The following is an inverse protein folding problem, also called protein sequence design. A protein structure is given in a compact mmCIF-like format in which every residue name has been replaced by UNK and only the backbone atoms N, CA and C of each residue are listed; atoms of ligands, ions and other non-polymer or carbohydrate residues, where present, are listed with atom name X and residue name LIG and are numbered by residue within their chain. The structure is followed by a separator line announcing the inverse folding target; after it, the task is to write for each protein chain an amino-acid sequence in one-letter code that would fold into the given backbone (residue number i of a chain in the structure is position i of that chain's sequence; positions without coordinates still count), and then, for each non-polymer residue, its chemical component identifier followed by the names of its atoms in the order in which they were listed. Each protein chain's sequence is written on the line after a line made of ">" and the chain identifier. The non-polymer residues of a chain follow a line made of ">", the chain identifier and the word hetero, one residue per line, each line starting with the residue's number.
data_IF_120825995644
#
_entry.id   IF_120825995644
#
_cell.length_a   1.000
_cell.length_b   1.000
_cell.length_c   1.000
_cell.angle_alpha   90.00
_cell.angle_beta   90.00
_cell.angle_gamma   90.00
#
_symmetry.space_group_name_H-M   'P 1'
#
loop_
_entity.id
_entity.type
_entity.pdbx_description
1 polymer ?
#
# COMPACT_ATOMS: atom_id res chain seq x y z
N UNK A 1 -3.69 53.23 -35.87
CA UNK A 1 -4.94 53.96 -35.16
C UNK A 1 -5.66 52.69 -34.10
N UNK A 2 -5.33 53.11 -33.01
CA UNK A 2 -5.54 52.29 -31.69
C UNK A 2 -7.46 51.99 -31.36
N UNK A 3 -8.22 51.29 -32.10
CA UNK A 3 -9.24 50.89 -31.61
C UNK A 3 -9.11 50.64 -30.78
N UNK A 4 -9.74 51.68 -29.61
CA UNK A 4 -10.18 51.06 -27.95
C UNK A 4 -11.94 50.58 -28.41
N UNK A 5 -11.39 49.29 -28.03
CA UNK A 5 -13.06 48.55 -28.05
C UNK A 5 -13.74 48.66 -26.47
N UNK A 6 -14.75 49.64 -25.91
CA UNK A 6 -15.31 49.65 -24.83
C UNK A 6 -16.62 48.09 -25.14
N UNK A 7 -16.27 47.49 -25.01
CA UNK A 7 -17.44 45.99 -24.77
C UNK A 7 -18.46 46.25 -23.59
N UNK A 8 -19.30 46.81 -23.78
CA UNK A 8 -20.66 46.49 -23.59
C UNK A 8 -21.14 45.37 -23.62
N UNK A 9 -20.94 45.09 -22.22
CA UNK A 9 -21.53 43.28 -21.98
C UNK A 9 -23.20 43.81 -22.65
N UNK A 10 -23.17 42.21 -23.54
CA UNK A 10 -24.43 41.84 -23.26
C UNK A 10 -23.45 40.09 -23.45
N UNK A 11 -23.25 39.53 -22.38
CA UNK A 11 -22.77 38.05 -21.90
C UNK A 11 -24.44 38.00 -22.25
N UNK A 12 -25.29 37.42 -23.43
CA UNK A 12 -26.52 36.60 -23.14
C UNK A 12 -25.55 35.15 -22.77
N UNK A 13 -26.32 34.95 -21.42
CA UNK A 13 -25.31 33.47 -21.00
C UNK A 13 -26.48 32.74 -20.92
N UNK A 14 -26.49 32.07 -21.99
CA UNK A 14 -27.67 31.09 -22.21
C UNK A 14 -26.94 29.81 -21.30
N UNK A 15 -26.90 29.77 -20.04
CA UNK A 15 -26.81 28.88 -18.97
C UNK A 15 -27.33 27.80 -19.50
N UNK A 16 -26.04 26.83 -20.37
CA UNK A 16 -26.49 25.36 -20.90
C UNK A 16 -26.98 24.80 -18.87
N UNK A 17 -27.51 24.59 -19.21
CA UNK A 17 -28.12 23.65 -17.78
C UNK A 17 -27.05 22.11 -18.07
N UNK A 18 -25.90 22.03 -17.38
CA UNK A 18 -25.04 21.01 -17.34
C UNK A 18 -26.08 20.59 -16.31
N UNK A 19 -26.82 19.41 -16.31
CA UNK A 19 -26.92 18.05 -16.05
C UNK A 19 -26.09 17.89 -15.04
N UNK A 20 -25.40 18.07 -14.13
CA UNK A 20 -24.97 17.56 -12.58
C UNK A 20 -24.98 16.49 -12.55
N UNK A 21 -24.32 15.32 -13.59
CA UNK A 21 -24.48 14.08 -13.76
C UNK A 21 -23.23 14.36 -12.35
N UNK A 22 -23.57 13.67 -11.02
CA UNK A 22 -22.94 13.66 -10.23
C UNK A 22 -21.83 12.32 -10.40
N UNK A 23 -20.89 12.21 -10.92
CA UNK A 23 -20.28 10.99 -10.77
C UNK A 23 -20.03 10.36 -9.51
N UNK A 24 -20.56 9.69 -9.40
CA UNK A 24 -20.35 8.90 -7.90
C UNK A 24 -19.38 8.30 -8.56
N UNK A 25 -17.97 8.40 -7.79
CA UNK A 25 -17.12 7.23 -8.12
C UNK A 25 -17.45 6.36 -7.41
N UNK A 26 -17.80 5.06 -8.02
CA UNK A 26 -17.84 3.93 -7.26
C UNK A 26 -16.84 3.58 -7.00
N UNK A 27 -16.39 3.04 -5.54
CA UNK A 27 -15.24 2.94 -4.87
C UNK A 27 -15.46 1.08 -4.96
N UNK A 28 -15.18 0.71 -6.16
CA UNK A 28 -14.84 -0.89 -5.81
C UNK A 28 -13.62 -0.88 -5.25
N UNK A 29 -13.34 -1.36 -4.15
CA UNK A 29 -12.34 -2.06 -3.42
C UNK A 29 -12.48 -3.25 -3.69
N UNK A 30 -11.86 -3.74 -4.87
CA UNK A 30 -11.64 -5.27 -4.70
C UNK A 30 -9.76 -5.24 -4.15
N UNK A 31 -10.29 -5.87 -3.43
CA UNK A 31 -9.37 -6.74 -2.15
C UNK A 31 -8.59 -7.63 -3.32
N UNK A 32 -7.77 -7.13 -3.74
CA UNK A 32 -6.85 -8.34 -4.64
C UNK A 32 -6.60 -8.98 -3.26
N UNK A 33 -6.32 -10.52 -3.57
CA UNK A 33 -5.10 -11.07 -2.59
C UNK A 33 -4.10 -10.35 -2.01
N UNK A 34 -3.54 -10.24 -0.90
CA UNK A 34 -2.31 -9.66 -0.33
C UNK A 34 -1.29 -10.41 -1.06
N UNK A 35 -0.90 -9.50 -1.26
CA UNK A 35 0.74 -9.61 -1.92
C UNK A 35 1.50 -9.90 -1.08
N UNK A 36 1.77 -11.24 -0.74
CA UNK A 36 2.69 -11.18 0.62
C UNK A 36 4.64 -11.31 -0.22
N UNK A 37 5.19 -10.77 0.86
CA UNK A 37 6.26 -10.30 0.26
C UNK A 37 6.93 -11.16 -0.17
N UNK A 38 6.77 -12.54 -0.13
CA UNK A 38 7.63 -13.96 -0.21
C UNK A 38 6.79 -15.03 -0.59
N UNK A 39 7.20 -15.36 -1.84
CA UNK A 39 6.25 -17.07 -2.41
C UNK A 39 6.75 -18.36 -1.87
N UNK A 40 8.13 -18.02 -1.74
CA UNK A 40 8.61 -19.27 -1.05
C UNK A 40 9.99 -18.79 -0.26
N UNK A 41 10.22 -19.64 0.82
CA UNK A 41 11.61 -19.35 2.00
C UNK A 41 12.22 -20.88 2.36
N UNK A 42 13.34 -20.48 2.00
CA UNK A 42 14.98 -21.25 2.18
C UNK A 42 14.42 -21.49 3.59
N UNK A 43 14.56 -22.55 4.63
CA UNK A 43 14.90 -22.39 5.99
C UNK A 43 16.01 -23.15 6.48
N UNK A 44 16.66 -22.63 7.12
CA UNK A 44 17.90 -23.23 7.79
C UNK A 44 18.11 -23.07 9.02
N UNK A 45 19.48 -23.36 9.71
CA UNK A 45 19.22 -23.99 11.23
C UNK A 45 20.07 -23.06 11.38
N UNK A 46 19.94 -21.98 12.78
CA UNK A 46 21.20 -21.34 13.20
C UNK A 46 21.78 -22.10 14.63
N UNK A 47 21.90 -23.50 15.13
CA UNK A 47 21.67 -24.20 16.27
C UNK A 47 20.98 -24.35 16.95
N UNK A 48 20.98 -25.25 17.63
CA UNK A 48 20.37 -25.70 18.35
C UNK A 48 20.29 -25.13 20.10
N UNK A 49 19.44 -24.43 20.90
CA UNK A 49 19.50 -24.66 22.37
C UNK A 49 19.00 -25.36 22.96
N UNK A 50 19.76 -26.05 23.98
CA UNK A 50 19.34 -27.01 25.19
C UNK A 50 19.47 -26.37 26.29
N UNK A 51 18.39 -26.01 27.26
CA UNK A 51 18.97 -25.29 28.37
C UNK A 51 18.11 -25.53 29.87
N UNK A 52 16.83 -26.73 28.88
CA UNK A 52 15.34 -27.07 30.16
C UNK A 52 15.32 -27.91 29.87
N UNK A 53 14.10 -28.78 30.77
CA UNK A 53 13.48 -30.10 30.04
C UNK A 53 11.83 -29.46 30.06
N UNK A 54 11.30 -30.73 29.72
CA UNK A 54 9.88 -31.00 29.42
C UNK A 54 9.48 -32.27 30.26
N UNK A 55 8.99 -32.01 30.94
CA UNK A 55 8.39 -33.95 31.65
C UNK A 55 9.38 -34.66 31.99
N UNK A 56 10.66 -34.20 32.08
CA UNK A 56 11.96 -34.28 32.66
C UNK A 56 12.86 -35.04 31.68
N UNK A 57 12.58 -34.41 30.16
CA UNK A 57 13.36 -34.82 29.44
C UNK A 57 14.06 -33.79 28.73
N UNK A 58 15.34 -33.48 28.63
CA UNK A 58 16.15 -32.81 27.71
C UNK A 58 15.42 -32.35 26.32
N UNK A 59 14.81 -31.12 26.41
CA UNK A 59 14.67 -30.44 25.22
C UNK A 59 15.43 -29.35 24.57
N UNK A 60 15.53 -29.75 23.05
CA UNK A 60 16.46 -29.02 22.51
C UNK A 60 15.47 -27.69 21.74
N UNK A 61 15.92 -26.37 21.63
CA UNK A 61 15.17 -25.65 20.88
C UNK A 61 16.09 -25.01 19.49
N UNK A 62 15.66 -25.78 18.21
CA UNK A 62 16.37 -25.58 16.76
C UNK A 62 16.48 -23.82 16.58
N UNK A 63 16.75 -23.23 16.42
CA UNK A 63 16.87 -21.83 15.95
C UNK A 63 17.27 -21.61 14.24
N UNK A 64 15.46 -21.49 13.61
CA UNK A 64 15.72 -21.91 12.25
C UNK A 64 15.11 -20.15 12.02
N UNK A 65 15.69 -19.87 10.91
CA UNK A 65 15.49 -18.62 9.92
C UNK A 65 15.61 -18.82 8.46
N UNK A 66 15.14 -17.95 7.46
CA UNK A 66 15.51 -18.05 6.54
C UNK A 66 16.08 -16.60 6.08
N UNK A 67 16.38 -16.06 4.89
CA UNK A 67 16.99 -15.18 4.38
C UNK A 67 16.07 -14.33 3.44
N UNK A 68 16.17 -13.23 3.58
CA UNK A 68 15.20 -12.83 1.94
C UNK A 68 15.88 -10.94 2.35
N UNK A 69 16.37 -10.59 1.18
CA UNK A 69 17.35 -9.13 1.01
C UNK A 69 18.12 -8.88 2.03
N UNK A 70 19.00 -10.02 2.33
CA UNK A 70 20.09 -9.82 3.45
C UNK A 70 19.91 -9.60 4.32
N UNK A 71 18.45 -10.19 5.14
CA UNK A 71 18.17 -9.76 6.50
C UNK A 71 17.36 -11.23 6.65
N UNK A 72 17.84 -11.93 7.89
CA UNK A 72 17.66 -13.29 8.64
C UNK A 72 16.60 -13.07 9.09
N UNK A 73 15.39 -13.46 8.99
CA UNK A 73 13.80 -13.73 9.69
C UNK A 73 13.84 -14.79 10.05
N UNK A 74 13.53 -14.86 11.54
CA UNK A 74 12.85 -16.18 12.46
C UNK A 74 11.46 -17.16 11.39
N UNK A 75 11.84 -18.34 11.62
CA UNK A 75 10.43 -19.34 11.06
C UNK A 75 10.56 -20.25 12.68
N UNK A 76 8.95 -20.00 13.02
CA UNK A 76 8.51 -20.59 14.45
C UNK A 76 7.94 -22.13 13.87
N UNK A 77 8.38 -23.33 13.89
CA UNK A 77 7.63 -24.92 14.32
C UNK A 77 6.03 -24.43 14.40
N UNK A 78 5.25 -25.06 13.56
CA UNK A 78 4.32 -25.26 13.76
C UNK A 78 3.32 -26.65 14.34
N UNK A 79 4.26 -27.71 14.20
CA UNK A 79 4.36 -29.07 14.33
C UNK A 79 5.11 -29.52 15.45
N UNK A 80 4.94 -29.87 16.46
CA UNK A 80 6.14 -30.71 17.54
C UNK A 80 6.30 -32.26 17.44
N UNK A 81 5.25 -32.47 16.80
CA UNK A 81 5.62 -34.22 16.53
C UNK A 81 5.96 -35.02 15.13
N UNK A 82 6.52 -33.55 14.20
CA UNK A 82 7.08 -33.84 13.50
C UNK A 82 8.35 -33.05 12.94
N UNK A 83 9.32 -33.92 12.35
CA UNK A 83 11.10 -33.66 11.89
C UNK A 83 10.70 -31.74 11.34
N UNK A 84 11.78 -31.09 12.17
CA UNK A 84 11.48 -29.91 11.06
C UNK A 84 13.24 -29.86 10.63
N UNK A 85 13.31 -28.46 10.39
CA UNK A 85 15.12 -28.07 9.84
C UNK A 85 15.62 -28.15 11.18
N UNK A 86 16.88 -28.44 10.92
CA UNK A 86 17.57 -28.72 12.10
C UNK A 86 19.30 -28.60 11.63
N UNK A 87 20.48 -28.33 12.34
CA UNK A 87 21.79 -28.22 11.96
C UNK A 87 22.25 -29.60 11.03
N UNK A 88 21.85 -31.28 11.86
CA UNK A 88 22.35 -31.92 11.27
C UNK A 88 21.67 -32.93 10.39
N UNK A 89 20.08 -32.33 10.12
CA UNK A 89 19.25 -33.03 9.16
C UNK A 89 18.64 -32.21 7.97
N UNK A 90 19.60 -30.83 7.74
CA UNK A 90 19.89 -29.79 6.50
C UNK A 90 18.23 -29.06 7.32
N UNK A 91 18.31 -27.99 5.53
CA UNK A 91 17.31 -27.04 5.36
C UNK A 91 16.26 -28.01 4.79
N UNK A 92 15.03 -27.14 4.28
CA UNK A 92 14.38 -27.30 3.36
C UNK A 92 13.48 -25.82 3.15
N UNK A 93 13.28 -25.90 1.75
CA UNK A 93 12.08 -24.94 1.76
C UNK A 93 10.56 -25.29 1.66
N UNK A 94 9.83 -24.09 2.17
CA UNK A 94 8.54 -23.81 2.43
C UNK A 94 7.98 -23.15 1.14
N UNK A 95 6.80 -23.12 0.88
CA UNK A 95 5.93 -22.55 0.12
C UNK A 95 4.85 -21.48 0.82
N UNK A 96 4.49 -20.18 0.86
CA UNK A 96 3.65 -18.77 0.84
C UNK A 96 2.91 -18.55 0.12
N UNK A 97 1.70 -19.30 0.77
CA UNK A 97 0.35 -18.42 0.23
C UNK A 97 -0.74 -17.92 0.80
N UNK A 98 -0.40 -18.01 2.32
CA UNK A 98 -1.39 -17.96 3.02
C UNK A 98 -0.89 -17.05 4.56
N UNK A 99 -1.55 -16.66 5.35
CA UNK A 99 -1.38 -16.12 6.68
C UNK A 99 -1.48 -17.18 7.80
N UNK A 100 -0.71 -17.28 9.02
CA UNK A 100 -1.24 -18.07 9.66
C UNK A 100 -2.55 -17.30 10.59
N UNK A 101 -3.81 -18.34 10.28
CA UNK A 101 -5.10 -17.77 10.84
C UNK A 101 -5.14 -18.18 12.39
N UNK A 102 -4.48 -18.02 13.51
CA UNK A 102 -4.81 -18.11 14.50
C UNK A 102 -4.31 -16.52 15.41
N UNK A 103 -4.84 -16.07 16.35
CA UNK A 103 -4.65 -14.63 16.56
C UNK A 103 -3.61 -15.37 17.86
N UNK A 104 -3.42 -15.86 18.46
CA UNK A 104 -2.82 -16.52 19.91
C UNK A 104 -1.12 -16.40 19.32
N UNK A 105 -0.76 -17.23 18.27
CA UNK A 105 0.17 -17.09 17.64
C UNK A 105 0.32 -16.27 17.01
N UNK A 106 -0.43 -15.31 16.09
CA UNK A 106 -0.13 -14.20 16.19
C UNK A 106 0.35 -12.97 17.27
N UNK A 107 -0.22 -13.23 18.22
CA UNK A 107 0.20 -12.28 19.12
C UNK A 107 1.29 -12.75 20.23
N UNK A 108 1.66 -14.19 20.17
CA UNK A 108 3.06 -14.94 20.73
C UNK A 108 4.28 -14.26 19.41
N UNK A 109 4.21 -14.13 18.07
CA UNK A 109 4.85 -13.59 17.42
C UNK A 109 4.86 -12.17 17.20
N UNK A 110 4.16 -11.59 17.33
CA UNK A 110 4.50 -9.86 17.32
C UNK A 110 4.72 -9.30 18.80
N UNK A 111 4.14 -10.18 19.82
CA UNK A 111 5.25 -9.58 20.91
C UNK A 111 6.14 -10.34 21.76
N UNK A 112 6.94 -11.17 20.46
CA UNK A 112 8.02 -11.98 20.51
C UNK A 112 9.20 -11.10 19.99
N UNK A 113 10.02 -12.15 19.61
CA UNK A 113 11.14 -12.01 18.70
C UNK A 113 10.86 -11.88 17.31
N UNK A 114 11.61 -11.24 16.24
CA UNK A 114 12.26 -10.11 16.38
C UNK A 114 11.74 -8.79 16.77
N UNK A 115 10.08 -9.08 16.53
CA UNK A 115 9.99 -7.51 17.05
C UNK A 115 9.93 -6.97 18.81
N UNK A 116 10.48 -7.42 19.62
CA UNK A 116 10.91 -7.20 20.62
C UNK A 116 12.05 -8.44 20.59
N UNK A 117 12.87 -7.35 21.20
CA UNK A 117 14.58 -7.07 21.35
C UNK A 117 14.53 -8.07 22.83
N UNK A 118 15.73 -9.05 22.32
CA UNK A 118 16.13 -9.85 23.84
C UNK A 118 15.95 -9.19 25.29
N UNK A 119 16.34 -8.30 24.97
CA UNK A 119 16.44 -7.35 26.60
C UNK A 119 14.74 -7.06 26.99
N UNK A 120 14.29 -6.87 26.08
CA UNK A 120 12.42 -6.47 26.08
C UNK A 120 12.23 -7.59 26.25
N UNK A 121 12.44 -8.82 25.89
CA UNK A 121 11.60 -10.09 26.76
C UNK A 121 12.25 -10.59 27.79
N UNK A 122 13.40 -10.12 28.62
CA UNK A 122 14.09 -10.41 29.34
C UNK A 122 15.41 -11.70 29.41
N UNK A 123 15.80 -11.55 28.91
CA UNK A 123 16.87 -12.45 27.92
C UNK A 123 17.86 -12.38 27.15
N UNK A 124 18.95 -13.11 27.03
CA UNK A 124 20.23 -12.51 26.47
C UNK A 124 20.65 -13.40 25.15
N UNK A 125 20.75 -12.56 24.02
CA UNK A 125 20.68 -12.63 22.71
C UNK A 125 19.79 -13.37 22.01
N UNK A 126 20.27 -13.53 20.63
CA UNK A 126 18.65 -14.04 19.54
C UNK A 126 18.45 -15.19 20.20
N UNK A 127 18.92 -16.47 20.02
CA UNK A 127 19.06 -17.81 20.77
C UNK A 127 18.32 -17.92 21.56
N UNK A 128 17.94 -17.21 22.85
CA UNK A 128 17.13 -17.11 23.87
C UNK A 128 15.51 -16.28 23.94
N UNK A 129 16.08 -15.79 23.18
CA UNK A 129 14.67 -14.53 22.43
C UNK A 129 13.87 -15.57 21.45
N UNK A 130 14.42 -16.16 20.61
CA UNK A 130 14.02 -16.98 19.63
C UNK A 130 13.35 -18.19 20.60
N UNK A 131 14.23 -19.05 21.11
CA UNK A 131 13.07 -20.07 22.46
C UNK A 131 11.83 -19.71 23.00
N UNK A 132 12.04 -18.36 23.22
CA UNK A 132 10.80 -17.94 24.49
C UNK A 132 9.75 -17.50 23.02
N UNK A 133 9.75 -17.00 21.98
CA UNK A 133 8.86 -16.91 21.30
C UNK A 133 8.30 -18.30 20.59
N UNK A 134 8.98 -19.33 20.30
CA UNK A 134 8.70 -20.65 19.78
C UNK A 134 8.24 -21.64 21.35
N UNK A 135 8.53 -21.02 22.43
CA UNK A 135 7.72 -21.95 23.49
C UNK A 135 6.54 -21.22 23.28
N UNK A 136 6.13 -19.94 23.45
CA UNK A 136 4.88 -19.02 23.19
C UNK A 136 3.76 -19.98 22.36
N UNK A 137 4.68 -19.85 20.67
CA UNK A 137 3.97 -20.21 19.87
C UNK A 137 3.53 -21.44 20.08
N UNK A 138 4.53 -22.77 20.49
CA UNK A 138 3.98 -23.90 20.72
C UNK A 138 2.25 -23.97 22.05
N UNK A 139 2.75 -23.35 23.02
CA UNK A 139 1.86 -23.01 24.13
C UNK A 139 0.65 -22.75 23.09
N UNK A 140 -0.04 -21.60 22.33
CA UNK A 140 -0.89 -21.22 21.69
C UNK A 140 -1.46 -22.32 20.76
N UNK A 141 -0.57 -23.60 20.39
CA UNK A 141 -1.17 -25.06 20.15
C UNK A 141 -1.52 -25.87 20.49
N UNK A 142 -0.65 -25.93 22.15
CA UNK A 142 -0.57 -27.41 22.95
C UNK A 142 -1.26 -27.04 23.99
N UNK A 143 -1.19 -26.26 24.84
CA UNK A 143 -1.67 -25.16 25.78
C UNK A 143 -0.79 -25.91 27.12
N UNK A 144 0.45 -25.66 27.26
CA UNK A 144 1.29 -25.77 28.01
C UNK A 144 0.69 -25.39 29.50
N UNK A 145 1.28 -26.78 30.09
CA UNK A 145 1.69 -27.10 31.63
C UNK A 145 2.63 -26.29 31.79
N UNK A 146 3.07 -24.67 32.31
CA UNK A 146 4.50 -24.59 32.97
C UNK A 146 4.86 -25.05 34.07
N UNK A 147 4.44 -25.75 35.08
CA UNK A 147 5.13 -26.59 36.01
C UNK A 147 5.75 -27.94 35.67
N UNK A 148 5.51 -28.78 34.16
CA UNK A 148 6.42 -29.49 33.55
C UNK A 148 7.35 -29.16 32.95
N UNK A 149 7.92 -27.60 33.37
CA UNK A 149 9.32 -27.18 32.32
C UNK A 149 10.57 -26.78 33.83
N UNK A 150 11.11 -27.53 33.67
CA UNK A 150 12.55 -27.12 34.40
C UNK A 150 13.77 -26.67 33.78
N UNK A 151 14.69 -25.74 34.54
CA UNK A 151 15.56 -25.01 33.99
C UNK A 151 16.76 -25.93 34.34
N UNK A 152 17.91 -26.47 33.57
CA UNK A 152 18.66 -27.27 34.03
C UNK A 152 20.31 -25.71 34.30
N UNK A 153 19.77 -24.63 34.52
CA UNK A 153 20.63 -23.56 34.64
C UNK A 153 19.77 -22.43 34.58
N UNK A 154 20.53 -21.11 35.13
CA UNK A 154 20.04 -19.75 34.83
C UNK A 154 19.39 -19.32 33.63
N UNK A 155 20.02 -19.80 32.87
CA UNK A 155 19.44 -19.69 31.55
C UNK A 155 17.93 -20.52 30.97
N UNK A 156 18.10 -21.35 31.41
CA UNK A 156 16.93 -22.50 31.18
C UNK A 156 15.92 -21.34 32.21
N UNK A 157 16.23 -21.21 32.99
CA UNK A 157 15.22 -20.74 34.24
C UNK A 157 14.71 -19.39 33.89
N UNK A 158 15.73 -18.47 33.33
CA UNK A 158 15.03 -17.00 32.19
C UNK A 158 14.42 -17.46 31.15
N UNK A 159 14.54 -18.77 30.23
CA UNK A 159 13.93 -18.57 28.89
C UNK A 159 12.38 -18.89 29.58
N UNK A 160 11.91 -19.94 30.58
CA UNK A 160 11.18 -20.28 30.97
C UNK A 160 10.07 -19.67 31.18
N UNK A 161 10.95 -19.01 32.47
CA UNK A 161 10.07 -17.55 33.29
C UNK A 161 9.36 -16.81 31.74
N UNK A 162 10.47 -16.35 30.75
CA UNK A 162 10.13 -15.18 29.73
C UNK A 162 9.02 -15.84 28.89
N UNK A 163 8.87 -17.16 28.56
CA UNK A 163 8.51 -17.49 27.82
C UNK A 163 6.84 -18.00 27.96
N UNK A 164 6.58 -18.40 29.57
CA UNK A 164 5.28 -18.71 30.36
C UNK A 164 4.34 -17.01 30.22
N UNK A 165 5.33 -15.74 31.00
CA UNK A 165 4.87 -14.33 30.77
C UNK A 165 4.63 -13.98 29.04
N UNK A 166 5.07 -14.40 28.40
CA UNK A 166 4.93 -13.88 26.16
C UNK A 166 3.72 -14.87 25.66
N UNK A 167 3.62 -16.01 26.24
CA UNK A 167 2.46 -16.89 26.58
C UNK A 167 1.18 -16.80 27.27
N UNK A 168 1.06 -15.86 28.65
CA UNK A 168 0.18 -15.23 28.79
C UNK A 168 -0.46 -13.77 28.78
N UNK A 169 0.70 -12.78 27.67
CA UNK A 169 0.01 -11.88 26.77
C UNK A 169 -0.52 -12.34 26.19
N UNK A 170 -0.19 -13.31 25.23
CA UNK A 170 -0.82 -13.73 24.16
C UNK A 170 -2.12 -14.33 24.18
N UNK A 171 -2.29 -14.90 25.24
CA UNK A 171 -3.41 -15.99 26.15
C UNK A 171 -4.77 -14.44 26.26
N UNK A 172 -4.09 -13.35 26.67
CA UNK A 172 -5.20 -12.77 27.42
C UNK A 172 -5.36 -11.06 26.74
N UNK A 173 -4.63 -11.02 25.88
CA UNK A 173 -4.85 -9.58 24.84
C UNK A 173 -5.61 -10.19 24.22
N UNK A 174 -6.65 -9.16 23.64
CA UNK A 174 -7.58 -9.11 22.58
C UNK A 174 -7.15 -8.83 21.10
N UNK A 175 -6.14 -8.16 20.95
CA UNK A 175 -5.81 -7.77 20.04
C UNK A 175 -5.66 -8.51 18.98
N UNK A 176 -6.15 -8.39 17.58
CA UNK A 176 -5.89 -8.98 16.20
C UNK A 176 -5.14 -8.54 15.29
N UNK A 177 -4.75 -9.58 14.36
CA UNK A 177 -3.90 -8.66 13.34
C UNK A 177 -5.10 -7.47 12.78
N UNK A 178 -4.58 -6.78 12.08
CA UNK A 178 -5.43 -5.50 11.90
C UNK A 178 -5.49 -5.91 10.27
N UNK A 179 -7.28 -5.75 9.89
CA UNK A 179 -7.72 -5.84 8.09
C UNK A 179 -6.95 -4.60 7.91
N UNK A 180 -6.43 -4.48 7.12
CA UNK A 180 -5.14 -3.65 5.70
C UNK A 180 -6.96 -3.21 4.54
N UNK A 181 -7.04 -1.20 5.25
CA UNK A 181 -7.73 -0.73 4.25
C UNK A 181 -7.16 0.43 3.66
N UNK A 182 -6.88 0.34 2.20
CA UNK A 182 -6.12 1.65 1.66
C UNK A 182 -7.09 2.46 0.52
N UNK A 183 -7.51 3.84 0.82
CA UNK A 183 -8.66 4.28 -0.31
C UNK A 183 -7.60 5.63 -0.78
N UNK A 184 -8.02 5.88 -2.24
CA UNK A 184 -7.53 6.59 -3.07
C UNK A 184 -8.67 7.56 -3.49
N UNK A 185 -8.47 8.61 -2.22
CA UNK A 185 -9.43 10.01 -2.34
C UNK A 185 -9.42 10.91 -3.32
N UNK A 186 -10.24 12.11 -3.74
CA UNK A 186 -9.89 13.26 -4.03
C UNK A 186 -10.92 14.35 -3.80
N UNK A 187 -10.72 15.57 -3.61
CA UNK A 187 -11.88 16.47 -3.17
C UNK A 187 -11.97 17.26 -4.06
N UNK A 188 -11.49 17.24 -5.79
CA UNK A 188 -11.64 18.02 -6.36
C UNK A 188 -13.11 17.21 -7.85
N UNK A 189 -13.96 18.38 -7.69
CA UNK A 189 -15.08 17.50 -8.34
C UNK A 189 -14.94 17.22 -9.58
N UNK A 190 -14.04 18.12 -10.65
CA UNK A 190 -13.66 18.24 -11.72
C UNK A 190 -12.37 18.18 -12.00
N UNK A 191 -11.80 18.26 -13.18
CA UNK A 191 -10.25 18.51 -13.79
C UNK A 191 -10.43 19.89 -13.89
N UNK A 192 -9.58 20.34 -13.89
CA UNK A 192 -8.97 21.98 -13.65
C UNK A 192 -7.66 22.11 -14.49
N UNK A 193 -7.92 23.29 -15.41
CA UNK A 193 -6.41 23.72 -15.76
C UNK A 193 -5.39 23.97 -14.79
N UNK A 194 -4.30 23.24 -15.09
CA UNK A 194 -3.03 23.35 -13.96
C UNK A 194 -2.86 24.81 -13.57
N UNK A 195 -2.70 24.93 -11.97
CA UNK A 195 -1.94 26.41 -12.45
C UNK A 195 -0.54 26.92 -12.14
N UNK A 196 -0.18 25.85 -12.71
CA UNK A 196 1.41 25.46 -12.69
C UNK A 196 1.79 25.23 -14.07
N UNK A 197 1.59 24.48 -14.96
CA UNK A 197 1.44 24.43 -16.72
C UNK A 197 0.04 24.52 -17.22
N UNK A 198 -0.29 25.70 -17.70
CA UNK A 198 -1.78 25.86 -17.94
C UNK A 198 -1.98 24.42 -19.35
N UNK A 199 -1.31 24.12 -19.93
CA UNK A 199 -1.20 23.16 -21.09
C UNK A 199 -1.55 21.41 -20.65
N UNK A 200 -1.91 22.08 -19.29
CA UNK A 200 -2.06 20.52 -18.92
C UNK A 200 -3.92 20.35 -17.70
N UNK A 201 -4.82 19.91 -17.75
CA UNK A 201 -5.76 19.29 -16.90
C UNK A 201 -5.23 18.94 -15.95
N UNK A 202 -5.38 19.49 -14.38
CA UNK A 202 -4.61 18.50 -13.46
C UNK A 202 -5.94 18.17 -12.51
N UNK A 203 -5.54 17.30 -11.02
CA UNK A 203 -6.77 16.65 -10.27
C UNK A 203 -5.56 16.06 -9.32
N UNK A 204 -6.05 16.58 -7.72
CA UNK A 204 -5.05 16.12 -6.85
C UNK A 204 -6.04 15.18 -6.15
N UNK A 205 -5.11 14.29 -5.30
CA UNK A 205 -5.54 13.01 -5.16
C UNK A 205 -4.77 12.52 -3.70
N UNK A 206 -5.04 12.16 -2.92
CA UNK A 206 -4.58 11.68 -1.40
C UNK A 206 -5.04 9.87 -0.95
N UNK A 207 -3.92 9.44 -0.65
CA UNK A 207 -4.15 8.22 -0.14
C UNK A 207 -4.72 8.48 1.39
N UNK A 208 -5.89 7.39 1.69
CA UNK A 208 -5.88 7.09 3.34
C UNK A 208 -5.47 5.33 3.59
N UNK A 209 -5.67 5.27 5.09
CA UNK A 209 -5.00 4.23 5.73
C UNK A 209 -6.00 4.04 6.64
N UNK A 210 -5.97 2.57 7.06
CA UNK A 210 -6.87 2.45 8.66
C UNK A 210 -5.88 1.97 9.67
N UNK A 211 -4.12 1.88 8.97
CA UNK A 211 -2.74 0.96 9.81
C UNK A 211 -1.84 1.99 9.72
N UNK A 212 -0.86 2.02 10.28
CA UNK A 212 -0.13 3.05 10.19
C UNK A 212 1.08 2.61 8.66
N UNK A 213 1.13 3.13 7.67
CA UNK A 213 1.77 3.27 6.29
C UNK A 213 2.84 4.20 6.91
N UNK A 214 3.91 4.00 6.12
CA UNK A 214 5.31 4.91 5.67
C UNK A 214 5.39 5.32 3.93
N UNK A 215 4.82 4.67 3.12
CA UNK A 215 4.85 5.13 1.95
C UNK A 215 4.05 4.25 0.79
N UNK A 216 3.15 5.06 -0.18
CA UNK A 216 2.36 4.24 -1.38
C UNK A 216 3.26 4.61 -2.43
N UNK A 217 3.11 3.98 -3.27
CA UNK A 217 3.09 4.18 -4.40
C UNK A 217 1.90 3.92 -5.90
N UNK A 218 2.39 4.86 -6.72
CA UNK A 218 0.90 5.27 -7.71
C UNK A 218 1.56 4.53 -9.18
N UNK A 219 0.66 4.00 -9.75
CA UNK A 219 0.73 3.58 -11.14
C UNK A 219 -1.06 3.80 -12.14
N UNK A 220 -0.43 4.05 -12.96
CA UNK A 220 -1.98 4.09 -13.81
C UNK A 220 -2.05 3.08 -15.29
N UNK A 221 -2.97 2.91 -14.95
CA UNK A 221 -3.59 1.30 -15.88
C UNK A 221 -4.82 1.61 -16.73
N UNK A 222 -4.61 1.21 -17.58
CA UNK A 222 -5.67 1.19 -18.73
C UNK A 222 -5.81 2.65 -19.78
N UNK A 223 -4.43 3.42 -19.89
CA UNK A 223 -4.07 5.06 -20.27
C UNK A 223 -4.41 5.07 -21.64
N UNK A 224 -5.17 4.79 -21.90
CA UNK A 224 -6.08 5.81 -23.73
C UNK A 224 -4.99 7.01 -24.16
N UNK A 225 -4.45 8.14 -22.68
CA UNK A 225 -4.26 8.97 -23.52
C UNK A 225 -2.52 9.07 -23.37
N UNK A 226 -1.96 9.68 -24.25
CA UNK A 226 0.12 9.62 -24.10
C UNK A 226 -0.12 10.99 -23.10
N UNK A 227 1.09 11.17 -22.61
CA UNK A 227 2.01 12.02 -21.83
C UNK A 227 1.38 12.14 -20.67
N UNK A 228 0.17 11.27 -19.86
CA UNK A 228 -0.24 11.66 -18.51
C UNK A 228 0.47 11.15 -17.47
N UNK A 229 0.44 12.45 -16.55
CA UNK A 229 1.96 12.08 -15.70
C UNK A 229 1.29 12.08 -14.32
N UNK A 230 2.14 10.92 -13.22
CA UNK A 230 1.46 11.42 -11.76
C UNK A 230 2.92 11.86 -11.36
N UNK A 231 2.76 13.17 -10.96
CA UNK A 231 3.72 14.40 -10.01
C UNK A 231 3.26 14.63 -8.64
N UNK A 232 3.81 15.20 -7.87
CA UNK A 232 3.46 15.79 -6.47
C UNK A 232 2.73 17.22 -6.51
N UNK A 233 2.41 17.88 -5.75
CA UNK A 233 1.75 18.88 -5.94
C UNK A 233 2.28 20.65 -6.42
N UNK A 234 4.17 20.17 -6.90
CA UNK A 234 4.60 20.77 -7.38
C UNK A 234 5.14 20.37 -8.91
N UNK A 235 4.06 19.70 -9.40
CA UNK A 235 4.65 19.41 -10.91
C UNK A 235 5.62 18.47 -11.10
N UNK A 236 6.11 18.07 -10.01
CA UNK A 236 7.48 17.02 -9.95
C UNK A 236 7.46 15.61 -10.10
N UNK A 237 7.61 15.01 -11.54
CA UNK A 237 6.93 13.62 -11.55
C UNK A 237 7.76 12.79 -11.06
N UNK A 238 6.63 11.56 -10.07
CA UNK A 238 7.16 11.11 -9.22
C UNK A 238 5.92 9.61 -8.77
N UNK A 239 6.43 8.63 -8.63
CA UNK A 239 5.55 7.15 -8.48
C UNK A 239 5.70 7.02 -6.87
N UNK A 240 6.35 7.16 -6.26
CA UNK A 240 7.10 6.84 -4.65
C UNK A 240 6.21 8.08 -3.87
N UNK A 241 5.45 8.19 -2.91
CA UNK A 241 5.31 9.43 -2.32
C UNK A 241 5.56 8.53 -0.01
N UNK A 242 5.32 9.50 0.40
CA UNK A 242 5.13 9.19 1.45
C UNK A 242 3.87 9.67 2.15
N UNK A 243 3.59 8.90 3.12
CA UNK A 243 1.91 8.39 3.67
C UNK A 243 1.73 10.49 4.08
N UNK A 244 1.08 10.47 3.95
CA UNK A 244 0.66 11.81 4.13
C UNK A 244 0.67 13.25 2.98
N UNK A 245 1.51 12.59 2.16
CA UNK A 245 1.82 13.69 0.62
C UNK A 245 0.51 13.13 -0.23
N UNK A 246 0.38 13.78 -1.16
CA UNK A 246 -0.50 14.35 -2.14
C UNK A 246 -0.08 14.12 -3.45
N UNK A 247 -0.96 13.64 -4.52
CA UNK A 247 -0.50 13.54 -5.77
C UNK A 247 -1.29 13.85 -6.49
N UNK A 248 -0.94 14.42 -7.73
CA UNK A 248 -1.68 14.77 -8.66
C UNK A 248 -1.00 13.91 -10.24
N UNK A 249 -2.73 13.63 -10.98
CA UNK A 249 -2.73 13.50 -12.44
C UNK A 249 -2.50 14.30 -12.95
N UNK A 250 -1.83 14.80 -14.24
CA UNK A 250 -1.92 15.71 -15.49
C UNK A 250 -2.77 15.29 -16.81
N UNK A 251 -2.96 15.93 -17.21
CA UNK A 251 -3.33 15.03 -18.65
C UNK A 251 -3.30 16.25 -19.39
N UNK A 252 -2.47 16.42 -20.76
CA UNK A 252 -2.35 17.29 -21.44
C UNK A 252 -4.23 17.66 -21.98
N UNK A 253 -4.03 18.92 -22.23
CA UNK A 253 -5.90 19.14 -22.63
C UNK A 253 -5.41 18.96 -24.13
N UNK A 254 -4.63 19.32 -24.88
CA UNK A 254 -4.64 18.45 -26.69
C UNK A 254 -5.25 17.54 -26.28
N UNK A 255 -5.25 16.52 -25.07
CA UNK A 255 -5.43 14.95 -25.78
C UNK A 255 -6.87 14.59 -25.28
N UNK A 256 -7.63 16.20 -24.79
CA UNK A 256 -8.87 15.75 -24.19
C UNK A 256 -9.81 15.98 -25.16
N UNK A 257 -9.75 16.08 -26.11
CA UNK A 257 -10.37 15.87 -27.12
C UNK A 257 -11.61 14.69 -27.51
N UNK A 258 -11.77 13.66 -26.69
CA UNK A 258 -13.10 12.68 -26.51
C UNK A 258 -12.69 12.51 -24.74
N UNK A 259 -13.93 12.13 -24.26
CA UNK A 259 -14.11 11.58 -22.71
C UNK A 259 -13.42 10.11 -22.86
N UNK A 260 -13.00 10.00 -21.82
CA UNK A 260 -12.48 8.52 -21.40
C UNK A 260 -12.18 8.40 -20.21
N UNK A 261 -11.73 6.97 -19.44
CA UNK A 261 -11.06 6.90 -18.55
C UNK A 261 -9.94 5.93 -17.99
N UNK A 262 -9.67 5.97 -16.85
CA UNK A 262 -8.24 4.72 -16.53
C UNK A 262 -8.44 4.84 -15.27
N UNK A 263 -7.30 3.68 -14.77
CA UNK A 263 -7.55 3.27 -13.47
C UNK A 263 -6.40 4.29 -12.60
N UNK A 264 -5.92 4.50 -11.40
CA UNK A 264 -5.06 5.00 -10.63
C UNK A 264 -5.18 3.77 -10.38
N UNK A 265 -3.98 2.89 -9.37
CA UNK A 265 -3.23 2.23 -8.79
C UNK A 265 -2.98 2.45 -7.38
N UNK A 266 -3.04 2.34 -6.59
CA UNK A 266 -2.48 2.87 -5.18
C UNK A 266 -1.72 1.19 -4.80
N UNK A 267 -0.53 1.25 -4.05
CA UNK A 267 0.14 0.24 -3.27
C UNK A 267 0.45 0.79 -2.30
N UNK A 268 0.06 0.60 -1.07
CA UNK A 268 0.52 1.16 0.59
C UNK A 268 1.45 -0.10 1.10
N UNK A 269 2.33 0.17 1.88
CA UNK A 269 2.71 -0.34 3.30
C UNK A 269 2.27 -0.33 4.29
N UNK A 270 1.51 -1.21 4.67
CA UNK A 270 0.60 -1.67 5.63
C UNK A 270 1.74 -1.95 7.09
N UNK A 271 1.49 -1.43 8.43
CA UNK A 271 2.28 -2.10 9.24
C UNK A 271 1.07 -3.21 10.31
N UNK A 272 0.52 -4.27 9.48
CA UNK A 272 0.17 -5.18 9.93
C UNK A 272 0.89 -6.58 11.10
N UNK A 273 2.56 -6.68 10.81
CA UNK A 273 2.58 -7.40 11.33
C UNK A 273 2.33 -8.79 10.94
N UNK A 274 2.35 -9.45 9.39
CA UNK A 274 1.98 -10.67 9.06
C UNK A 274 3.09 -11.75 9.45
N UNK A 275 2.08 -12.78 9.80
CA UNK A 275 2.88 -14.12 10.40
C UNK A 275 2.50 -15.05 8.94
N UNK A 276 3.37 -15.14 8.48
CA UNK A 276 3.14 -15.94 6.98
C UNK A 276 2.92 -17.61 7.28
N UNK A 277 2.12 -18.00 6.63
CA UNK A 277 2.33 -20.01 7.12
C UNK A 277 3.00 -20.02 5.86
N UNK A 278 4.21 -20.77 6.17
CA UNK A 278 4.99 -21.39 5.14
C UNK A 278 4.71 -23.08 5.16
N UNK A 279 4.33 -23.63 4.52
CA UNK A 279 3.95 -25.51 3.93
C UNK A 279 4.94 -25.80 3.61
N UNK A 280 5.28 -27.29 4.37
CA UNK A 280 6.57 -27.82 3.80
C UNK A 280 6.28 -28.29 2.18
N UNK A 281 4.67 -28.56 1.89
CA UNK A 281 4.34 -29.11 1.05
C UNK A 281 4.53 -31.25 0.97
N UNK A 282 5.10 -31.22 2.17
CA UNK A 282 5.46 -32.69 2.92
C UNK A 282 4.75 -33.13 3.81
N UNK A 283 3.76 -33.60 4.14
CA UNK A 283 3.08 -34.58 5.63
C UNK A 283 4.20 -35.00 6.58
N UNK A 284 4.92 -35.28 6.47
CA UNK A 284 6.02 -35.83 7.05
C UNK A 284 7.35 -35.06 7.60
N UNK A 285 7.04 -33.60 7.18
CA UNK A 285 8.02 -32.25 7.32
C UNK A 285 6.53 -31.11 8.46
N UNK A 286 7.40 -30.44 9.10
CA UNK A 286 6.84 -29.41 10.03
C UNK A 286 6.82 -28.40 8.55
N UNK A 287 5.62 -27.60 8.82
CA UNK A 287 5.51 -26.17 8.32
C UNK A 287 5.91 -25.55 9.44
N UNK A 288 5.65 -24.20 8.78
CA UNK A 288 6.43 -22.85 9.88
C UNK A 288 5.42 -21.69 9.75
N UNK A 289 5.36 -20.58 10.88
CA UNK A 289 5.23 -19.44 10.93
C UNK A 289 6.14 -18.34 10.92
N UNK A 290 5.70 -17.85 9.48
CA UNK A 290 7.60 -17.35 9.41
C UNK A 290 7.13 -15.90 9.63
N UNK A 291 7.71 -15.11 10.17
CA UNK A 291 7.96 -13.76 10.25
C UNK A 291 8.61 -12.74 8.86
N UNK A 292 7.45 -12.20 8.58
CA UNK A 292 7.77 -11.49 7.13
C UNK A 292 8.34 -9.73 7.44
N UNK A 293 8.67 -9.72 8.54
CA UNK A 293 8.76 -8.08 8.82
C UNK A 293 7.55 -7.28 9.42
N UNK A 294 7.96 -6.05 9.64
CA UNK A 294 6.23 -5.52 9.59
C UNK A 294 5.14 -5.03 9.08
N UNK A 295 5.74 -4.76 7.59
CA UNK A 295 4.89 -4.65 6.95
C UNK A 295 3.84 -5.48 5.77
N UNK A 296 2.78 -5.61 5.19
CA UNK A 296 2.46 -5.81 4.06
C UNK A 296 1.85 -4.70 3.19
N UNK A 297 1.64 -5.35 1.48
CA UNK A 297 1.60 -4.19 0.86
C UNK A 297 -0.42 -4.63 0.33
N UNK A 298 -0.80 -3.63 0.94
CA UNK A 298 -2.15 -3.29 0.28
C UNK A 298 -2.38 -2.55 -0.72
N UNK A 299 -3.04 -2.91 -1.95
CA UNK A 299 -3.56 -2.51 -2.98
C UNK A 299 -5.02 -1.67 -2.80
N UNK A 300 -5.59 -0.23 -3.45
CA UNK A 300 -6.57 0.28 -3.66
C UNK A 300 -6.62 0.84 -5.19
N UNK A 301 -7.76 0.79 -6.36
CA UNK A 301 -7.72 1.00 -7.67
C UNK A 301 -8.78 2.00 -7.17
N UNK A 302 -8.86 2.70 -7.90
CA UNK A 302 -9.91 3.65 -8.48
C UNK A 302 -9.88 4.06 -9.69
N UNK A 303 -11.29 4.06 -10.30
CA UNK A 303 -11.26 4.95 -11.41
C UNK A 303 -11.62 6.25 -12.01
N UNK A 304 -10.53 6.63 -13.07
CA UNK A 304 -10.92 8.13 -12.70
C UNK A 304 -11.37 8.55 -14.09
N UNK A 305 -12.62 9.54 -14.43
CA UNK A 305 -13.23 10.30 -16.04
C UNK A 305 -12.43 11.15 -15.94
N UNK A 306 -12.52 11.35 -17.27
CA UNK A 306 -12.13 12.60 -18.02
C UNK A 306 -13.69 13.36 -19.05
N UNK A 307 -13.79 14.31 -18.73
CA UNK A 307 -14.78 14.60 -19.98
C UNK A 307 -13.40 15.05 -21.57
N UNK A 308 -14.40 15.28 -22.64
CA UNK A 308 -13.56 16.08 -23.73
C UNK A 308 -14.15 17.44 -23.31
N UNK A 309 -12.44 18.39 -23.22
CA UNK A 309 -12.51 19.22 -23.08
C UNK A 309 -13.13 20.14 -24.32
N UNK A 310 -14.02 20.04 -24.45
CA UNK A 310 -15.13 21.38 -25.66
C UNK A 310 -15.50 21.90 -25.45
N UNK A 311 -14.91 23.39 -25.24
CA UNK A 311 -15.01 24.86 -25.67
C UNK A 311 -15.33 25.26 -26.78
N UNK A 312 -16.75 26.10 -26.66
CA UNK A 312 -17.25 26.66 -28.08
C UNK A 312 -17.34 27.72 -27.54
N UNK A 313 -16.40 28.70 -28.45
CA UNK A 313 -16.49 30.07 -28.48
C UNK A 313 -17.24 30.51 -29.65
N UNK A 314 -18.14 30.99 -29.56
CA UNK A 314 -18.92 31.84 -30.72
C UNK A 314 -18.44 33.27 -30.50
N UNK A 315 -17.74 33.99 -32.06
CA UNK A 315 -17.15 35.28 -32.27
C UNK A 315 -18.29 35.94 -33.33
N UNK A 316 -19.28 37.02 -32.34
CA UNK A 316 -20.15 37.44 -33.36
C UNK A 316 -19.78 39.06 -34.16
N UNK A 317 -19.37 39.49 -34.62
CA UNK A 317 -18.07 40.40 -35.13
C UNK A 317 -19.47 41.35 -35.47
N UNK A 318 -19.95 42.40 -35.13
CA UNK A 318 -21.03 43.12 -35.68
C UNK A 318 -20.46 44.85 -36.09
N UNK A 319 -21.19 45.25 -37.41
CA UNK A 319 -21.42 46.55 -37.59
C UNK A 319 -21.30 47.52 -35.86
N UNK A 320 -20.68 49.12 -36.27
CA UNK A 320 -20.66 49.16 -34.76
C UNK A 320 -21.94 50.52 -34.77
N UNK A 321 -22.34 50.68 -36.38
CA UNK A 321 -23.44 51.94 -36.11
C UNK A 321 -24.59 51.08 -36.14
N UNK A 322 -24.57 49.94 -37.57
CA UNK A 322 -26.13 49.45 -37.45
C UNK A 322 -26.66 48.29 -36.61
N UNK A 323 -25.35 47.34 -35.89
CA UNK A 323 -25.62 46.26 -35.17
C UNK A 323 -25.56 45.27 -35.74
N UNK A 324 -25.49 45.45 -37.21
CA UNK A 324 -25.85 44.02 -38.27
C UNK A 324 -24.71 43.37 -37.97
N UNK A 325 -24.63 41.87 -38.12
CA UNK A 325 -23.47 40.86 -38.45
C UNK A 325 -22.58 41.25 -39.41
N UNK A 326 -21.60 40.98 -39.19
CA UNK A 326 -20.61 41.30 -40.37
C UNK A 326 -19.77 39.82 -40.91
N UNK A 327 -20.11 39.48 -42.16
CA UNK A 327 -20.13 38.42 -42.80
C UNK A 327 -18.68 38.28 -43.43
N UNK A 328 -17.71 37.18 -43.77
CA UNK A 328 -16.35 37.32 -44.25
C UNK A 328 -15.48 38.38 -43.43
N UNK A 329 -15.87 38.62 -42.27
CA UNK A 329 -14.59 39.51 -41.45
C UNK A 329 -13.17 38.82 -40.88
N UNK A 330 -11.98 39.16 -41.57
CA UNK A 330 -11.09 38.19 -40.77
C UNK A 330 -10.60 38.43 -39.30
N UNK A 331 -10.06 37.21 -38.43
CA UNK A 331 -9.75 38.20 -36.84
C UNK A 331 -8.68 36.83 -36.84
N UNK A 332 -7.70 36.99 -35.66
CA UNK A 332 -6.95 36.04 -35.22
C UNK A 332 -6.88 35.52 -34.05
N UNK A 333 -6.96 35.11 -33.09
CA UNK A 333 -6.94 34.83 -31.91
C UNK A 333 -5.67 34.24 -31.24
N UNK A 334 -4.94 35.24 -30.20
CA UNK A 334 -4.38 35.14 -29.63
C UNK A 334 -4.13 34.96 -28.17
N UNK A 335 -2.86 33.78 -27.90
CA UNK A 335 -3.24 33.86 -26.47
C UNK A 335 -2.84 35.15 -25.58
N UNK A 336 -2.76 35.18 -24.09
CA UNK A 336 -2.37 36.07 -23.09
C UNK A 336 -1.04 36.55 -23.58
N UNK A 337 0.39 35.91 -23.96
CA UNK A 337 1.23 36.68 -24.39
C UNK A 337 1.19 37.12 -25.75
N UNK A 338 0.02 37.67 -26.34
CA UNK A 338 -0.21 38.29 -28.07
C UNK A 338 0.59 37.39 -28.63
N UNK A 339 1.18 36.24 -28.15
CA UNK A 339 1.28 35.05 -29.92
C UNK A 339 -0.12 34.52 -30.06
N UNK A 340 -0.08 34.44 -31.62
CA UNK A 340 -1.21 33.83 -32.33
C UNK A 340 -1.60 32.42 -32.75
N UNK A 341 -2.66 31.96 -31.62
CA UNK A 341 -2.91 30.74 -31.97
C UNK A 341 -3.92 30.14 -32.47
N UNK A 342 -4.84 30.83 -33.16
CA UNK A 342 -5.41 30.63 -34.89
C UNK A 342 -5.23 32.14 -35.65
N UNK A 343 -5.11 31.79 -36.89
CA UNK A 343 -5.09 32.81 -37.66
C UNK A 343 -6.19 32.31 -38.86
N UNK A 344 -6.64 33.39 -39.43
CA UNK A 344 -7.45 33.64 -40.78
C UNK A 344 -8.95 33.08 -40.53
N UNK A 345 -9.36 33.49 -39.38
CA UNK A 345 -10.73 32.91 -38.99
C UNK A 345 -11.90 34.09 -39.83
N UNK A 346 -12.84 33.44 -40.29
CA UNK A 346 -13.64 34.33 -41.15
C UNK A 346 -14.69 33.96 -40.36
N UNK A 347 -16.14 35.32 -40.28
CA UNK A 347 -17.61 35.19 -40.03
C UNK A 347 -17.99 34.79 -40.60
N UNK A 348 -19.23 33.77 -40.28
CA UNK A 348 -19.80 33.38 -41.53
C UNK A 348 -20.86 34.66 -41.33
#
# INVERSE_FOLDING_TARGET
>A
MILDVKIKNIISITLVMITLLTTFCIFTNTSNAATYIIDEADLFSKGELVCFKYQGALVGVEYVVYEKDGVEYPAYCLDRTLPGVTQSGGGYTVSVDKIVNNNQIWRAVTNGYPFKTPTQLGVVGSKEAFAVTKMAVYDAMYHYDWDDFEGINEQGDRVIAAAEKLSQIARTSTDTKPVSIVNVKTNDEKWEMDEINPEYASKTFYVTTNVSSTKYSVQLNNVEIENVKVTDEKNVEKQEFKTGEKFKILIPISEMDKAGEFEIEVTADMRTMPVLYGDSGDSSKQSYALVAGFYEFENATLKAKYLANTTKIEIVKKDAETAESLNNAKFNILNANKQIVYSDLTTN
#
